data_IF_002407102990
#
_entry.id   IF_002407102990
#
_cell.length_a   1.000
_cell.length_b   1.000
_cell.length_c   1.000
_cell.angle_alpha   90.00
_cell.angle_beta   90.00
_cell.angle_gamma   90.00
#
_symmetry.space_group_name_H-M   'P 1'
#
loop_
_entity.id
_entity.type
_entity.pdbx_description
1 polymer ?
#
# COMPACT_ATOMS: atom_id res chain seq x y z
N UNK A 1 13.79 31.41 33.88
CA UNK A 1 14.58 30.91 32.25
C UNK A 1 15.06 29.98 32.41
N UNK A 2 15.43 28.97 32.49
CA UNK A 2 15.63 27.30 32.31
C UNK A 2 14.61 26.66 32.70
N UNK A 3 13.45 26.91 33.22
CA UNK A 3 12.31 25.83 33.14
C UNK A 3 11.49 26.09 31.53
N UNK A 4 11.49 27.44 31.02
CA UNK A 4 10.79 28.06 29.91
C UNK A 4 11.08 27.40 28.54
N UNK A 5 12.68 26.90 28.68
CA UNK A 5 13.52 26.36 27.89
C UNK A 5 13.41 25.19 27.32
N UNK A 6 13.17 24.05 28.99
CA UNK A 6 13.20 23.32 28.94
C UNK A 6 11.33 22.55 28.30
N UNK A 7 10.52 23.55 28.89
CA UNK A 7 9.09 23.27 28.04
C UNK A 7 8.89 23.84 26.34
N UNK A 8 10.14 24.71 25.80
CA UNK A 8 10.05 24.87 24.38
C UNK A 8 10.79 23.81 23.62
N UNK A 9 11.77 23.16 24.43
CA UNK A 9 12.29 22.29 23.72
C UNK A 9 11.69 20.86 23.87
N UNK A 10 10.48 20.65 24.54
CA UNK A 10 9.55 19.31 24.76
C UNK A 10 8.82 19.46 23.71
N UNK A 11 7.88 20.59 23.49
CA UNK A 11 6.72 20.87 22.56
C UNK A 11 7.24 21.07 21.28
N UNK A 12 8.85 21.24 20.89
CA UNK A 12 9.41 21.27 19.21
C UNK A 12 9.73 19.97 19.15
N UNK A 13 10.05 19.04 19.94
CA UNK A 13 10.43 18.00 20.28
C UNK A 13 9.04 16.65 19.73
N UNK A 14 7.63 16.97 20.54
CA UNK A 14 6.37 16.29 20.02
C UNK A 14 5.97 16.97 19.09
N UNK A 15 6.00 18.01 18.42
CA UNK A 15 6.15 18.58 17.20
C UNK A 15 6.88 17.91 16.31
N UNK A 16 8.39 17.52 16.41
CA UNK A 16 8.76 16.77 15.27
C UNK A 16 8.61 15.35 14.98
N UNK A 17 8.60 14.82 15.66
CA UNK A 17 8.12 13.55 15.94
C UNK A 17 6.09 13.15 15.40
N UNK A 18 5.28 14.43 15.64
CA UNK A 18 4.35 14.06 15.23
C UNK A 18 4.05 14.06 13.59
N UNK A 19 5.07 15.04 12.84
CA UNK A 19 4.96 15.48 11.30
C UNK A 19 5.64 14.78 10.40
N UNK A 20 5.97 13.21 11.31
CA UNK A 20 6.03 12.24 10.10
C UNK A 20 4.88 11.49 9.83
N UNK A 21 3.77 11.18 10.47
CA UNK A 21 2.72 10.51 9.85
C UNK A 21 1.43 11.15 9.72
N UNK A 22 1.54 12.47 9.78
CA UNK A 22 0.63 13.72 9.19
C UNK A 22 0.76 14.16 8.09
N UNK A 23 1.89 13.33 7.55
CA UNK A 23 2.43 13.79 5.78
C UNK A 23 2.65 12.33 4.98
N UNK A 24 3.25 11.17 5.89
CA UNK A 24 3.14 10.31 5.46
C UNK A 24 1.60 8.80 5.38
N UNK A 25 1.97 8.84 4.09
CA UNK A 25 0.37 7.28 4.02
C UNK A 25 1.17 6.33 3.56
N UNK A 26 1.52 5.23 3.94
CA UNK A 26 2.15 4.14 3.96
C UNK A 26 1.14 3.13 3.19
N UNK A 27 0.77 2.55 2.37
CA UNK A 27 0.28 0.98 2.46
C UNK A 27 0.70 0.03 2.58
N UNK A 28 -0.11 -0.64 2.80
CA UNK A 28 0.77 -2.01 2.95
C UNK A 28 0.63 -3.25 2.39
N UNK A 29 0.79 -4.07 2.18
CA UNK A 29 0.62 -5.42 1.04
C UNK A 29 -0.72 -5.77 1.76
N UNK A 30 -1.19 -6.16 2.68
CA UNK A 30 -2.34 -6.53 3.50
C UNK A 30 -4.03 -5.45 2.75
N UNK A 31 -3.11 -4.15 2.80
CA UNK A 31 -4.40 -3.13 2.69
C UNK A 31 -4.92 -3.64 0.89
N UNK A 32 -3.60 -3.67 -0.07
CA UNK A 32 -3.51 -3.78 -1.15
C UNK A 32 -4.00 -5.10 -1.55
N UNK A 33 -3.85 -6.57 -1.03
CA UNK A 33 -4.89 -7.70 -0.73
C UNK A 33 -6.15 -7.39 -0.53
N UNK A 34 -6.67 -7.15 0.62
CA UNK A 34 -8.35 -6.53 0.89
C UNK A 34 -8.65 -5.85 -0.19
N UNK A 35 -7.86 -4.45 -0.99
CA UNK A 35 -8.52 -4.02 -2.07
C UNK A 35 -8.41 -5.21 -3.23
N UNK A 36 -7.78 -5.74 -3.73
CA UNK A 36 -7.81 -6.76 -4.37
C UNK A 36 -8.56 -7.74 -4.39
N UNK A 37 -8.92 -8.11 -3.21
CA UNK A 37 -10.52 -9.33 -2.74
C UNK A 37 -11.61 -8.60 -2.95
N UNK A 38 -11.67 -7.07 -2.96
CA UNK A 38 -13.20 -6.60 -2.85
C UNK A 38 -13.50 -6.31 -4.53
N UNK A 39 -12.11 -5.84 -5.36
CA UNK A 39 -12.25 -4.61 -6.43
C UNK A 39 -12.05 -5.46 -7.87
N UNK A 40 -11.18 -6.72 -7.32
CA UNK A 40 -10.41 -7.90 -8.66
C UNK A 40 -12.08 -8.24 -8.90
N UNK A 41 -12.24 -8.11 -10.25
CA UNK A 41 -13.09 -8.66 -10.98
C UNK A 41 -12.46 -9.13 -12.23
N UNK A 42 -11.40 -9.50 -12.79
CA UNK A 42 -11.07 -9.90 -13.72
C UNK A 42 -11.70 -11.45 -14.22
N UNK A 43 -12.10 -11.05 -15.45
CA UNK A 43 -12.83 -12.37 -16.19
C UNK A 43 -12.50 -11.99 -17.43
N UNK A 44 -11.91 -12.91 -18.12
CA UNK A 44 -11.54 -12.18 -19.91
C UNK A 44 -11.41 -13.72 -20.33
N UNK A 45 -12.12 -13.32 -21.81
CA UNK A 45 -11.57 -14.40 -22.92
C UNK A 45 -10.21 -14.14 -23.31
N UNK A 46 -9.24 -15.20 -23.35
CA UNK A 46 -7.74 -15.45 -23.71
C UNK A 46 -8.02 -16.39 -24.96
N UNK A 47 -7.30 -16.09 -26.41
CA UNK A 47 -7.43 -17.04 -27.41
C UNK A 47 -7.92 -16.52 -28.58
N UNK A 48 -7.98 -17.28 -29.52
CA UNK A 48 -8.74 -17.28 -31.09
C UNK A 48 -9.85 -17.97 -31.02
N UNK A 49 -10.82 -17.10 -31.22
CA UNK A 49 -12.14 -18.05 -30.89
C UNK A 49 -12.51 -18.83 -32.21
N UNK A 50 -12.81 -19.83 -31.73
CA UNK A 50 -13.26 -21.52 -33.27
C UNK A 50 -11.69 -21.98 -33.32
N UNK A 51 -10.68 -21.43 -32.80
CA UNK A 51 -9.43 -22.91 -32.79
C UNK A 51 -9.04 -22.97 -31.78
N UNK A 52 -8.86 -22.20 -30.78
CA UNK A 52 -8.29 -22.60 -29.13
C UNK A 52 -9.08 -20.92 -28.27
N UNK A 53 -9.63 -21.15 -28.11
CA UNK A 53 -10.34 -19.95 -26.07
C UNK A 53 -10.04 -20.68 -25.19
N UNK A 54 -10.35 -19.87 -24.40
CA UNK A 54 -9.95 -20.00 -22.92
C UNK A 54 -10.76 -18.77 -21.51
N UNK A 55 -11.60 -19.23 -21.05
CA UNK A 55 -11.89 -18.29 -20.38
C UNK A 55 -11.18 -18.14 -19.06
N UNK A 56 -10.67 -17.57 -18.37
CA UNK A 56 -9.60 -16.88 -17.15
C UNK A 56 -10.13 -15.78 -16.23
N UNK A 57 -10.68 -15.99 -15.30
CA UNK A 57 -11.25 -15.52 -14.01
C UNK A 57 -9.68 -15.45 -13.18
N UNK A 58 -9.18 -14.40 -12.50
CA UNK A 58 -8.41 -14.44 -11.56
C UNK A 58 -8.68 -14.34 -9.75
N UNK A 59 -8.44 -15.24 -9.26
CA UNK A 59 -8.94 -15.35 -8.02
C UNK A 59 -8.02 -15.28 -7.13
N UNK A 60 -7.88 -14.85 -5.51
CA UNK A 60 -6.88 -14.49 -5.04
C UNK A 60 -5.69 -14.21 -4.99
N UNK A 61 -5.37 -13.15 -5.50
CA UNK A 61 -4.36 -12.15 -5.84
C UNK A 61 -3.86 -11.88 -4.59
N UNK A 62 -2.30 -11.83 -4.28
CA UNK A 62 -1.52 -11.52 -3.43
C UNK A 62 -0.69 -10.63 -3.69
N UNK A 63 -0.56 -9.48 -3.65
CA UNK A 63 0.74 -8.47 -3.11
C UNK A 63 2.09 -8.56 -2.92
N UNK A 64 3.35 -8.37 -3.12
CA UNK A 64 4.47 -8.04 -2.43
C UNK A 64 4.98 -7.14 -3.52
N UNK A 65 5.41 -6.19 -2.07
CA UNK A 65 6.17 -4.56 -2.26
C UNK A 65 7.58 -4.92 -2.13
N UNK A 66 8.36 -4.34 -3.07
CA UNK A 66 10.05 -3.90 -2.95
C UNK A 66 10.38 -5.05 -3.13
N UNK A 67 9.94 -6.74 -3.23
CA UNK A 67 10.76 -7.61 -3.54
C UNK A 67 11.04 -8.21 -4.59
N UNK A 68 10.12 -8.01 -5.51
CA UNK A 68 10.67 -8.40 -7.02
C UNK A 68 11.47 -7.52 -8.13
N UNK A 69 12.05 -6.56 -7.84
CA UNK A 69 12.91 -5.61 -8.37
C UNK A 69 14.25 -5.70 -7.55
N UNK A 70 15.50 -6.46 -8.08
CA UNK A 70 16.81 -5.54 -7.98
C UNK A 70 16.95 -4.46 -9.14
N UNK A 71 17.14 -3.07 -8.45
CA UNK A 71 18.04 -2.57 -9.66
C UNK A 71 19.35 -1.93 -8.94
#
# INVERSE_FOLDING_TARGET
MKKFFFAAALVVSGLLVGCNQLTQYTISEQEINQALEKRNNFSKDIGLPGIADAHIVLTNLASQIGRGRAE
#
